data_IF_946734132964
#
_entry.id   IF_946734132964
#
_cell.length_a   1.000
_cell.length_b   1.000
_cell.length_c   1.000
_cell.angle_alpha   90.00
_cell.angle_beta   90.00
_cell.angle_gamma   90.00
#
_symmetry.space_group_name_H-M   'P 1'
#
loop_
_entity.id
_entity.type
_entity.pdbx_description
1 polymer ?
#
# COMPACT_ATOMS: atom_id res chain seq x y z
N UNK A 1 21.56 18.92 38.41
CA UNK A 1 22.33 17.75 38.46
C UNK A 1 22.01 16.70 38.92
N UNK A 2 21.07 15.55 38.41
CA UNK A 2 20.62 14.51 39.21
C UNK A 2 20.73 13.43 38.11
N UNK A 3 21.45 12.23 38.63
CA UNK A 3 22.13 11.43 37.54
C UNK A 3 20.53 10.26 37.56
N UNK A 4 20.17 9.98 36.32
CA UNK A 4 18.92 8.59 36.51
C UNK A 4 19.95 7.80 35.68
N UNK A 5 20.04 6.28 36.81
CA UNK A 5 20.73 4.80 36.55
C UNK A 5 20.17 4.46 34.92
N UNK A 6 20.84 4.13 34.01
CA UNK A 6 20.35 3.12 33.20
C UNK A 6 20.26 1.50 33.82
N UNK A 7 19.52 0.57 34.00
CA UNK A 7 19.39 -0.61 34.15
C UNK A 7 19.64 -0.79 32.83
N UNK A 8 20.27 -1.66 32.56
CA UNK A 8 20.51 -2.71 30.99
C UNK A 8 19.81 -4.43 31.76
N UNK A 9 19.01 -4.31 30.75
CA UNK A 9 18.15 -5.93 30.40
C UNK A 9 19.08 -6.76 29.32
N UNK A 10 19.91 -7.42 29.94
CA UNK A 10 20.44 -9.13 28.92
C UNK A 10 19.44 -9.75 28.91
N UNK A 11 19.04 -9.86 27.32
CA UNK A 11 18.37 -10.88 26.90
C UNK A 11 18.98 -12.17 26.58
N UNK A 12 18.94 -12.94 27.21
CA UNK A 12 20.12 -14.53 27.12
C UNK A 12 18.69 -15.25 26.13
N UNK A 13 19.44 -15.34 25.10
CA UNK A 13 18.71 -16.51 24.34
C UNK A 13 19.63 -18.07 24.38
N UNK A 14 18.12 -18.61 24.79
CA UNK A 14 18.47 -19.70 25.51
C UNK A 14 18.47 -20.89 24.06
N UNK A 15 19.95 -21.69 23.68
CA UNK A 15 19.71 -23.03 23.11
C UNK A 15 19.22 -23.87 23.09
N UNK A 16 18.14 -24.21 22.28
CA UNK A 16 17.45 -25.51 22.24
C UNK A 16 18.07 -26.24 21.32
N UNK A 17 18.69 -27.69 22.00
CA UNK A 17 18.90 -28.70 21.33
C UNK A 17 18.27 -29.49 20.64
N UNK A 18 18.98 -29.43 19.09
CA UNK A 18 18.36 -30.45 17.86
C UNK A 18 18.61 -31.65 18.33
N UNK A 19 17.76 -32.51 18.30
CA UNK A 19 17.57 -33.90 17.86
C UNK A 19 18.30 -34.34 16.57
N UNK A 20 19.89 -35.12 16.64
CA UNK A 20 20.34 -35.83 15.67
C UNK A 20 18.76 -36.79 14.87
N UNK A 21 19.06 -36.45 13.58
CA UNK A 21 18.09 -37.77 12.43
C UNK A 21 19.58 -38.12 11.93
N UNK A 22 19.76 -39.41 12.21
CA UNK A 22 20.57 -39.94 11.24
C UNK A 22 19.49 -40.44 10.23
N UNK A 23 20.64 -39.70 9.16
CA UNK A 23 19.87 -40.34 7.76
C UNK A 23 20.99 -41.20 7.42
N UNK A 24 20.06 -42.06 6.23
CA UNK A 24 21.24 -43.59 5.64
C UNK A 24 21.53 -43.25 4.71
N UNK A 25 22.91 -43.53 4.93
CA UNK A 25 23.93 -44.01 3.59
C UNK A 25 23.20 -44.45 2.45
N UNK A 26 22.80 -43.64 1.47
CA UNK A 26 22.47 -44.10 -0.17
C UNK A 26 24.16 -43.84 -1.10
N UNK A 27 24.64 -44.99 -1.44
CA UNK A 27 25.86 -45.14 -1.92
C UNK A 27 25.99 -43.84 -3.17
N UNK A 28 27.15 -43.61 -2.69
CA UNK A 28 27.20 -41.64 -3.43
C UNK A 28 28.44 -42.56 -5.15
N UNK A 29 27.48 -42.63 -6.01
CA UNK A 29 27.81 -42.41 -7.35
C UNK A 29 28.50 -41.40 -7.39
N UNK A 30 30.04 -41.29 -7.44
CA UNK A 30 30.91 -40.84 -8.00
C UNK A 30 30.59 -39.44 -8.75
N UNK A 31 30.30 -38.20 -8.25
CA UNK A 31 29.94 -37.31 -9.20
C UNK A 31 31.75 -37.14 -10.19
N UNK A 32 32.21 -37.68 -11.20
CA UNK A 32 33.09 -36.99 -11.72
C UNK A 32 33.54 -35.62 -11.13
N UNK A 33 34.85 -35.21 -11.13
CA UNK A 33 35.23 -33.90 -10.77
C UNK A 33 35.46 -33.05 -11.71
N UNK A 34 34.74 -33.33 -13.32
CA UNK A 34 35.21 -32.55 -14.77
C UNK A 34 33.73 -31.92 -15.26
N UNK A 35 33.23 -31.64 -14.53
CA UNK A 35 31.88 -30.55 -14.57
C UNK A 35 31.90 -29.43 -13.72
N UNK A 36 32.39 -28.96 -12.88
CA UNK A 36 32.52 -27.56 -12.24
C UNK A 36 33.86 -26.79 -13.09
N UNK A 37 32.83 -26.28 -14.40
CA UNK A 37 33.40 -25.16 -15.28
C UNK A 37 33.48 -24.14 -14.69
N UNK A 38 33.66 -23.87 -13.60
CA UNK A 38 33.69 -21.87 -12.77
C UNK A 38 34.40 -21.48 -13.51
N UNK A 39 34.99 -21.26 -14.73
CA UNK A 39 35.76 -20.64 -15.60
C UNK A 39 34.73 -20.31 -16.73
N UNK A 40 33.22 -21.03 -16.90
CA UNK A 40 32.46 -20.44 -17.88
C UNK A 40 31.09 -19.63 -17.56
N UNK A 41 31.35 -19.64 -16.23
CA UNK A 41 30.31 -18.83 -15.38
C UNK A 41 30.63 -16.90 -15.23
N UNK A 42 32.05 -16.94 -15.66
CA UNK A 42 32.57 -15.61 -15.49
C UNK A 42 33.02 -15.16 -14.13
N UNK A 43 33.30 -16.52 -13.36
CA UNK A 43 33.82 -15.67 -12.04
C UNK A 43 34.94 -15.88 -11.44
N UNK A 44 35.81 -16.14 -12.38
CA UNK A 44 37.51 -16.85 -12.27
C UNK A 44 38.31 -15.43 -12.02
N UNK A 45 38.00 -14.39 -12.84
CA UNK A 45 39.27 -13.60 -13.24
C UNK A 45 39.25 -11.71 -11.96
N UNK A 46 38.10 -12.00 -10.66
CA UNK A 46 37.66 -11.12 -10.27
C UNK A 46 38.52 -11.13 -8.58
N UNK A 47 38.82 -12.10 -8.44
CA UNK A 47 38.38 -12.57 -6.86
C UNK A 47 40.03 -11.89 -5.99
N UNK A 48 40.84 -11.45 -6.73
CA UNK A 48 42.11 -10.95 -6.33
C UNK A 48 41.63 -9.14 -5.78
N UNK A 49 41.21 -9.11 -4.31
CA UNK A 49 41.28 -7.34 -3.90
C UNK A 49 39.68 -7.01 -3.65
N UNK A 50 38.86 -8.13 -3.96
CA UNK A 50 37.54 -7.82 -3.48
C UNK A 50 37.48 -8.39 -2.10
N UNK A 51 36.68 -7.83 -0.60
CA UNK A 51 36.45 -7.64 0.52
C UNK A 51 36.07 -9.13 0.35
N UNK A 52 36.00 -9.84 1.45
CA UNK A 52 35.05 -10.74 1.82
C UNK A 52 33.76 -10.45 2.00
N UNK A 53 32.55 -11.18 1.61
CA UNK A 53 31.43 -11.05 1.82
C UNK A 53 30.08 -10.17 1.22
N UNK A 54 31.44 -9.76 -0.05
CA UNK A 54 30.36 -8.99 -1.39
C UNK A 54 29.80 -9.70 -2.40
N UNK A 55 28.44 -9.71 -2.93
CA UNK A 55 28.32 -10.14 -4.48
C UNK A 55 29.40 -11.05 -4.53
N UNK A 56 28.66 -12.54 -5.44
CA UNK A 56 29.68 -13.20 -6.59
C UNK A 56 30.94 -13.82 -5.51
N UNK A 57 31.33 -13.42 -4.15
CA UNK A 57 32.55 -13.90 -3.35
C UNK A 57 31.79 -15.75 -3.13
N UNK A 58 32.37 -16.56 -2.92
CA UNK A 58 32.11 -18.13 -2.15
C UNK A 58 30.58 -18.28 -2.96
N UNK A 59 30.72 -18.16 -4.20
CA UNK A 59 29.32 -18.82 -4.93
C UNK A 59 28.12 -18.07 -4.52
N UNK A 60 28.19 -17.05 -3.24
CA UNK A 60 27.23 -16.46 -2.69
C UNK A 60 26.71 -15.17 -3.72
N UNK A 61 25.39 -15.34 -4.43
CA UNK A 61 24.80 -13.88 -4.71
C UNK A 61 23.96 -13.32 -3.90
N UNK A 62 23.87 -12.00 -4.26
CA UNK A 62 22.60 -11.26 -3.00
C UNK A 62 21.24 -11.23 -4.54
N UNK A 63 20.59 -11.33 -3.42
CA UNK A 63 19.07 -11.15 -4.16
C UNK A 63 18.89 -10.31 -4.60
N UNK A 64 18.82 -10.26 -5.57
CA UNK A 64 18.00 -8.40 -6.34
C UNK A 64 17.19 -8.92 -7.20
N UNK A 65 15.97 -7.75 -6.90
CA UNK A 65 14.96 -7.62 -8.16
C UNK A 65 14.58 -6.27 -8.25
N UNK A 66 14.53 -6.29 -9.84
CA UNK A 66 14.00 -5.13 -10.27
C UNK A 66 12.74 -4.37 -9.95
N UNK A 67 12.46 -3.58 -9.57
CA UNK A 67 11.15 -2.96 -9.57
C UNK A 67 10.17 -2.83 -11.05
N UNK A 68 8.86 -2.88 -11.11
CA UNK A 68 7.99 -3.03 -12.45
C UNK A 68 8.14 -1.29 -12.73
N UNK A 69 7.97 -1.11 -14.13
CA UNK A 69 7.83 0.26 -14.64
C UNK A 69 6.48 0.64 -14.19
N UNK A 70 5.86 -0.10 -13.39
CA UNK A 70 4.49 0.13 -13.61
C UNK A 70 4.19 1.19 -12.16
N UNK A 71 3.05 1.45 -11.86
CA UNK A 71 3.10 2.49 -10.94
C UNK A 71 3.02 1.27 -9.60
N UNK A 72 3.74 2.23 -8.65
CA UNK A 72 3.96 1.73 -7.27
C UNK A 72 2.98 1.99 -6.19
N UNK A 73 2.79 0.63 -5.56
CA UNK A 73 1.86 0.93 -4.31
C UNK A 73 1.47 2.40 -3.98
N UNK A 74 1.02 3.32 -3.74
CA UNK A 74 0.61 4.30 -3.30
C UNK A 74 0.28 4.64 -1.85
N UNK A 75 1.43 5.17 -0.62
CA UNK A 75 0.72 5.53 0.52
C UNK A 75 0.17 6.87 0.85
N UNK A 76 -1.45 6.73 1.34
CA UNK A 76 -2.33 7.72 1.46
C UNK A 76 -2.64 7.94 2.92
N UNK A 77 -2.70 9.47 3.18
CA UNK A 77 -3.00 9.93 4.39
C UNK A 77 -4.85 9.74 4.59
N UNK A 78 -5.10 9.30 5.56
CA UNK A 78 -6.82 9.15 6.25
C UNK A 78 -7.22 10.14 6.54
N UNK A 79 -8.10 11.31 5.93
CA UNK A 79 -8.41 12.25 6.74
C UNK A 79 -9.61 12.03 8.00
N UNK A 80 -10.01 11.02 7.72
CA UNK A 80 -11.06 10.04 9.25
C UNK A 80 -12.52 9.46 8.50
N UNK A 81 -13.74 9.59 9.15
CA UNK A 81 -14.47 8.79 9.08
C UNK A 81 -15.60 9.47 8.29
N UNK A 82 -16.51 9.37 7.64
CA UNK A 82 -17.78 10.16 6.92
C UNK A 82 -18.88 9.06 7.31
N UNK A 83 -19.90 9.27 7.47
CA UNK A 83 -20.23 10.88 7.62
C UNK A 83 -19.81 11.30 9.27
N UNK A 84 -19.82 12.59 9.53
CA UNK A 84 -18.78 13.19 10.65
C UNK A 84 -17.38 14.04 10.66
N UNK A 85 -16.83 13.54 9.28
CA UNK A 85 -15.55 14.30 9.05
C UNK A 85 -15.91 15.73 8.90
N UNK A 86 -15.02 16.69 9.70
CA UNK A 86 -15.09 18.04 9.61
C UNK A 86 -14.18 18.41 8.34
N UNK A 87 -14.72 20.01 7.89
CA UNK A 87 -13.20 20.11 6.81
C UNK A 87 -12.22 20.47 7.40
N UNK A 88 -11.79 20.75 8.63
CA UNK A 88 -10.29 20.76 8.67
C UNK A 88 -10.05 19.40 9.27
N UNK A 89 -10.17 18.30 9.52
CA UNK A 89 -9.74 16.73 9.38
C UNK A 89 -9.59 16.85 7.77
N UNK A 90 -10.71 17.25 7.01
CA UNK A 90 -10.61 16.82 5.77
C UNK A 90 -9.48 17.60 4.79
N UNK A 91 -9.19 18.90 5.83
CA UNK A 91 -7.66 19.69 5.08
C UNK A 91 -6.63 19.16 5.63
N UNK A 92 -6.56 18.84 6.87
CA UNK A 92 -5.66 18.34 7.68
C UNK A 92 -4.14 17.73 6.84
N UNK A 93 -4.81 16.50 6.73
CA UNK A 93 -3.23 15.36 5.99
C UNK A 93 -2.56 16.45 4.93
N UNK A 94 -1.12 16.35 4.80
CA UNK A 94 -0.62 16.83 3.84
C UNK A 94 -0.64 15.89 2.79
N UNK A 95 -0.32 16.30 1.50
CA UNK A 95 0.04 15.47 0.56
C UNK A 95 1.52 14.61 0.45
N UNK A 96 2.11 13.44 0.15
CA UNK A 96 3.12 12.74 0.25
C UNK A 96 3.87 13.24 -0.38
N UNK A 97 5.17 13.74 -0.67
CA UNK A 97 5.87 13.79 -1.54
C UNK A 97 6.20 12.84 -2.79
N UNK A 98 6.37 13.24 -3.97
CA UNK A 98 6.88 12.40 -5.01
C UNK A 98 7.88 12.18 -5.24
N UNK A 99 8.85 11.20 -5.45
CA UNK A 99 10.21 11.00 -5.73
C UNK A 99 10.30 10.46 -7.48
N UNK A 100 11.37 11.58 -7.73
CA UNK A 100 11.12 11.46 -9.01
C UNK A 100 11.38 9.99 -9.90
N UNK A 101 11.45 9.85 -11.07
CA UNK A 101 11.71 8.27 -11.76
C UNK A 101 12.68 8.18 -11.26
N UNK A 102 13.19 6.09 -11.37
CA UNK A 102 14.36 5.90 -10.63
C UNK A 102 14.89 6.06 -9.33
N UNK A 103 14.27 7.04 -8.71
CA UNK A 103 14.83 7.02 -6.99
C UNK A 103 13.51 6.25 -6.14
N UNK A 104 14.28 6.24 -5.27
CA UNK A 104 12.94 5.64 -4.53
C UNK A 104 12.73 7.02 -3.30
N UNK A 105 11.13 6.19 -2.89
CA UNK A 105 10.92 7.67 -2.26
C UNK A 105 10.67 7.24 -0.45
N UNK A 106 11.23 7.70 0.27
CA UNK A 106 11.06 7.14 1.78
C UNK A 106 10.02 8.03 2.80
N UNK A 107 8.59 7.62 3.19
CA UNK A 107 8.43 8.44 4.09
C UNK A 107 8.53 7.90 5.68
N UNK A 108 8.90 8.73 6.49
CA UNK A 108 9.31 8.54 7.86
C UNK A 108 8.16 8.91 8.72
N UNK A 109 7.30 8.05 9.51
CA UNK A 109 5.68 8.06 9.49
C UNK A 109 6.36 8.59 11.45
N UNK A 110 6.91 9.80 11.75
CA UNK A 110 7.28 10.19 12.67
C UNK A 110 5.62 10.80 13.42
N UNK A 111 5.30 9.91 14.58
CA UNK A 111 4.03 9.77 15.02
C UNK A 111 4.00 11.79 15.43
N UNK A 112 3.40 11.96 14.86
CA UNK A 112 3.10 13.09 15.36
C UNK A 112 1.63 13.62 15.91
N UNK A 113 1.36 14.65 16.51
CA UNK A 113 0.20 14.90 17.69
C UNK A 113 -1.23 14.69 16.54
N UNK A 114 -0.76 14.82 15.27
CA UNK A 114 -2.45 14.81 14.65
C UNK A 114 -2.14 13.21 14.20
N UNK A 115 -3.95 12.79 14.54
CA UNK A 115 -3.64 11.70 14.31
C UNK A 115 -4.48 11.26 12.90
N UNK A 116 -3.30 11.17 12.18
CA UNK A 116 -3.74 11.02 10.61
C UNK A 116 -3.23 9.43 10.71
N UNK A 117 -4.73 8.65 9.89
CA UNK A 117 -3.82 7.34 9.57
C UNK A 117 -3.62 7.24 8.07
N UNK A 118 -2.80 5.72 8.14
CA UNK A 118 -2.54 5.52 6.32
C UNK A 118 -2.88 4.51 5.82
N UNK A 119 -3.47 4.48 4.50
CA UNK A 119 -3.48 3.35 3.72
C UNK A 119 -2.80 3.01 2.84
N UNK A 120 -2.24 2.18 2.54
CA UNK A 120 -1.16 1.49 1.16
C UNK A 120 -2.32 0.86 0.17
N UNK A 121 -2.51 1.49 -0.62
CA UNK A 121 -3.36 1.30 -2.28
C UNK A 121 -2.46 0.21 -3.58
N UNK A 122 -3.26 -0.39 -4.28
CA UNK A 122 -2.03 -0.56 -5.40
C UNK A 122 -2.32 0.70 -6.29
N UNK A 123 -0.85 0.52 -7.10
CA UNK A 123 -0.59 2.14 -7.97
C UNK A 123 -1.80 1.82 -8.93
N UNK A 124 -2.10 2.86 -9.10
CA UNK A 124 -3.16 2.99 -10.53
C UNK A 124 -2.57 4.16 -11.39
N UNK A 125 -2.54 4.81 -12.44
CA UNK A 125 -2.25 5.63 -13.45
C UNK A 125 -3.02 6.60 -12.94
N UNK A 126 -4.50 6.73 -12.72
CA UNK A 126 -5.07 7.45 -12.47
C UNK A 126 -4.56 8.34 -10.85
N UNK A 127 -4.25 7.35 -9.74
CA UNK A 127 -3.21 8.36 -8.49
C UNK A 127 -2.40 8.75 -9.19
N UNK A 128 -1.61 8.19 -9.64
CA UNK A 128 -0.61 9.08 -10.39
C UNK A 128 -0.50 10.37 -10.93
N UNK A 129 -1.95 10.55 -11.35
CA UNK A 129 -2.19 11.99 -12.47
C UNK A 129 -2.88 12.49 -11.00
N UNK A 130 -3.01 12.14 -10.04
CA UNK A 130 -4.15 13.03 -9.08
C UNK A 130 -2.74 12.74 -7.08
N UNK A 131 -1.87 13.78 -7.31
CA UNK A 131 -0.88 13.48 -5.96
C UNK A 131 -2.03 13.74 -4.60
N UNK A 132 -2.56 14.88 -4.89
CA UNK A 132 -3.17 15.57 -3.84
C UNK A 132 -4.88 15.04 -3.12
N UNK A 133 -4.34 13.26 -4.02
CA UNK A 133 -5.54 12.18 -3.40
C UNK A 133 -5.63 12.23 -1.28
N UNK A 134 -6.63 12.12 -0.70
CA UNK A 134 -6.72 11.44 0.00
C UNK A 134 -8.07 10.08 0.26
N UNK A 135 -7.22 9.65 1.91
CA UNK A 135 -8.49 8.83 1.79
C UNK A 135 -9.64 8.89 2.65
N UNK A 136 -10.82 8.69 2.42
CA UNK A 136 -11.85 8.74 3.62
C UNK A 136 -12.55 7.26 4.13
N UNK A 137 -12.78 7.03 4.79
CA UNK A 137 -12.88 5.98 5.73
C UNK A 137 -14.51 5.95 5.46
N UNK A 138 -15.48 5.01 5.16
CA UNK A 138 -16.80 5.48 5.00
C UNK A 138 -17.88 4.05 4.30
N UNK A 139 -19.12 4.09 5.30
CA UNK A 139 -19.71 2.78 4.79
C UNK A 139 -20.41 3.31 3.80
N UNK A 140 -20.59 2.04 2.63
CA UNK A 140 -21.06 1.84 1.14
C UNK A 140 -22.79 2.41 1.49
N UNK A 141 -23.34 2.17 2.47
CA UNK A 141 -24.69 3.27 2.56
C UNK A 141 -24.29 4.85 2.41
N UNK A 142 -23.56 5.30 3.08
CA UNK A 142 -23.20 6.76 3.60
C UNK A 142 -22.91 7.41 2.22
N UNK A 143 -22.21 6.45 1.37
CA UNK A 143 -22.22 6.75 -0.01
C UNK A 143 -23.28 7.07 -1.15
N UNK A 144 -24.13 6.35 -0.62
CA UNK A 144 -25.49 5.78 -1.36
C UNK A 144 -25.34 4.31 -2.40
N UNK A 145 -24.23 3.67 -1.97
CA UNK A 145 -23.78 2.65 -2.61
C UNK A 145 -24.64 1.34 -2.43
N UNK A 146 -25.64 0.65 -3.41
CA UNK A 146 -26.52 -0.54 -3.23
C UNK A 146 -26.06 -1.74 -3.38
N UNK A 147 -25.21 -2.39 -2.41
CA UNK A 147 -24.39 -3.57 -2.88
C UNK A 147 -25.13 -4.86 -3.57
N UNK A 148 -24.98 -5.78 -3.96
CA UNK A 148 -25.67 -6.56 -4.21
C UNK A 148 -26.26 -7.96 -3.26
N UNK A 149 -25.37 -7.46 -2.45
CA UNK A 149 -25.43 -9.15 -1.17
C UNK A 149 -26.45 -8.35 -0.15
N UNK A 150 -26.61 -6.99 -0.25
CA UNK A 150 -27.38 -6.24 0.98
C UNK A 150 -26.94 -6.26 2.17
N UNK A 151 -25.29 -5.84 2.32
CA UNK A 151 -25.15 -5.73 3.27
C UNK A 151 -24.40 -4.42 3.42
N UNK A 152 -23.88 -4.09 4.90
CA UNK A 152 -23.44 -2.44 4.76
C UNK A 152 -21.76 -2.58 4.70
N UNK A 153 -20.72 -2.46 3.62
CA UNK A 153 -19.35 -2.52 3.62
C UNK A 153 -18.39 -1.37 4.16
N UNK A 154 -17.57 -1.49 4.92
CA UNK A 154 -16.56 -0.41 5.16
C UNK A 154 -16.30 -0.38 3.88
N UNK A 155 -15.97 1.08 3.37
CA UNK A 155 -15.15 1.53 1.98
C UNK A 155 -14.31 2.48 2.23
N UNK A 156 -13.08 2.89 1.04
CA UNK A 156 -12.45 3.81 1.20
C UNK A 156 -12.51 4.71 0.35
N UNK A 157 -13.49 5.73 0.02
CA UNK A 157 -13.11 6.60 -0.80
C UNK A 157 -12.29 7.52 -0.80
N UNK A 158 -11.28 7.53 -2.23
CA UNK A 158 -9.89 8.28 -2.67
C UNK A 158 -10.88 9.43 -3.78
N UNK A 159 -10.20 10.92 -2.45
CA UNK A 159 -10.74 12.11 -3.09
C UNK A 159 -9.68 12.98 -3.79
N UNK A 160 -9.04 13.95 -4.97
CA UNK A 160 -8.58 14.56 -5.18
C UNK A 160 -8.87 16.00 -4.88
N UNK A 161 -8.18 16.90 -3.84
CA UNK A 161 -8.08 17.83 -3.00
C UNK A 161 -7.71 19.07 -4.36
N UNK A 162 -6.82 18.27 -5.17
CA UNK A 162 -6.28 19.25 -6.47
C UNK A 162 -6.73 19.33 -7.80
N UNK A 163 -7.98 18.56 -7.62
CA UNK A 163 -9.30 18.97 -8.39
C UNK A 163 -9.41 20.43 -8.97
N UNK A 164 -9.33 20.95 -10.50
CA UNK A 164 -9.40 21.99 -10.63
C UNK A 164 -11.23 23.29 -10.61
N UNK A 165 -11.84 22.08 -10.04
CA UNK A 165 -12.93 22.69 -9.88
C UNK A 165 -13.00 23.65 -8.50
N UNK A 166 -12.16 22.46 -7.76
CA UNK A 166 -11.48 23.49 -6.29
C UNK A 166 -11.67 24.43 -6.25
N UNK A 167 -10.67 24.81 -7.42
CA UNK A 167 -10.02 26.10 -7.67
C UNK A 167 -11.01 27.45 -8.54
N UNK A 168 -11.81 26.80 -9.77
CA UNK A 168 -12.40 27.43 -10.47
C UNK A 168 -13.92 26.32 -10.96
N UNK A 169 -15.11 27.11 -10.22
CA UNK A 169 -16.33 26.36 -10.28
C UNK A 169 -16.88 25.94 -11.34
N UNK A 170 -15.96 26.89 -12.99
CA UNK A 170 -16.60 26.64 -14.54
C UNK A 170 -16.21 25.45 -14.55
N UNK A 171 -15.20 24.64 -14.30
CA UNK A 171 -14.89 23.21 -14.28
C UNK A 171 -15.66 22.35 -14.00
N UNK A 172 -16.41 22.42 -12.54
CA UNK A 172 -17.38 21.47 -11.95
C UNK A 172 -18.04 20.88 -13.07
N UNK A 173 -18.34 19.49 -12.50
CA UNK A 173 -19.60 18.61 -13.30
C UNK A 173 -20.42 17.82 -13.13
N UNK A 174 -21.51 18.67 -12.93
CA UNK A 174 -22.72 17.59 -12.79
C UNK A 174 -22.72 16.13 -12.87
N UNK A 175 -22.27 15.72 -13.22
CA UNK A 175 -22.22 14.20 -13.37
C UNK A 175 -21.19 13.59 -12.49
N UNK A 176 -20.55 14.06 -12.01
CA UNK A 176 -19.37 13.59 -10.99
C UNK A 176 -19.88 13.94 -9.37
N UNK A 177 -18.99 12.98 -8.88
CA UNK A 177 -18.88 12.81 -6.96
C UNK A 177 -18.02 13.99 -6.59
N UNK A 178 -17.97 14.68 -5.90
CA UNK A 178 -17.59 15.36 -4.62
C UNK A 178 -17.80 15.09 -3.24
N UNK A 179 -16.53 15.97 -2.81
CA UNK A 179 -16.55 16.20 -1.51
C UNK A 179 -17.39 17.89 -1.05
N UNK A 180 -17.66 17.91 -0.59
CA UNK A 180 -18.37 19.21 0.04
C UNK A 180 -18.17 19.89 1.11
N UNK A 181 -18.17 20.86 1.22
CA UNK A 181 -18.37 21.29 2.86
C UNK A 181 -19.84 21.89 2.83
N UNK A 182 -20.17 22.09 3.93
CA UNK A 182 -21.84 22.55 4.38
C UNK A 182 -21.16 24.14 5.44
N UNK A 183 -22.38 25.29 5.33
CA UNK A 183 -21.81 26.59 6.13
C UNK A 183 -21.18 26.16 7.64
N UNK A 184 -21.92 24.79 8.06
CA UNK A 184 -21.28 24.36 9.58
C UNK A 184 -20.10 23.58 9.70
N UNK A 185 -19.10 23.45 8.56
CA UNK A 185 -17.89 22.53 8.09
C UNK A 185 -17.61 21.07 8.70
N UNK A 186 -18.90 20.61 8.30
CA UNK A 186 -19.19 19.03 8.09
C UNK A 186 -18.85 19.10 6.33
N UNK A 187 -18.39 17.62 6.14
CA UNK A 187 -18.19 17.17 5.28
C UNK A 187 -19.20 15.94 4.48
N UNK A 188 -19.46 16.61 3.08
CA UNK A 188 -20.51 15.55 1.88
C UNK A 188 -20.35 15.22 0.91
N UNK A 189 -20.17 13.91 0.97
CA UNK A 189 -19.35 13.39 -0.46
C UNK A 189 -20.67 12.92 -1.37
N UNK A 190 -20.97 13.57 -2.49
CA UNK A 190 -22.50 13.19 -3.20
C UNK A 190 -22.08 14.12 -4.31
N UNK A 191 -23.15 13.84 -5.09
CA UNK A 191 -23.07 15.21 -6.78
C UNK A 191 -24.32 15.82 -6.43
N UNK A 192 -24.44 17.14 -7.24
CA UNK A 192 -25.18 17.89 -7.45
C UNK A 192 -25.83 18.10 -8.87
N UNK A 193 -26.98 18.78 -9.13
CA UNK A 193 -27.06 19.26 -10.75
C UNK A 193 -26.37 20.96 -9.88
N UNK A 194 -27.07 21.68 -8.87
CA UNK A 194 -26.70 22.93 -8.87
C UNK A 194 -25.92 22.92 -7.67
N UNK A 195 -24.71 23.32 -7.64
CA UNK A 195 -24.04 23.56 -5.59
C UNK A 195 -24.94 24.15 -4.96
N UNK A 196 -25.53 23.66 -3.82
CA UNK A 196 -26.22 24.81 -2.84
C UNK A 196 -25.66 25.90 -2.15
N UNK A 197 -26.29 26.61 -1.98
CA UNK A 197 -26.00 28.16 -1.52
C UNK A 197 -24.99 27.74 -0.33
N UNK A 198 -24.17 28.96 -0.24
CA UNK A 198 -23.02 28.60 1.05
C UNK A 198 -22.08 27.59 1.11
N UNK A 199 -22.45 26.33 0.36
CA UNK A 199 -21.48 24.81 -0.17
C UNK A 199 -20.71 25.56 -0.50
N UNK A 200 -19.07 24.54 -0.35
CA UNK A 200 -17.78 25.11 -0.73
C UNK A 200 -17.44 23.26 -1.51
N UNK A 201 -17.21 23.43 -2.64
CA UNK A 201 -16.26 22.15 -3.15
C UNK A 201 -14.74 21.85 -2.69
N UNK A 202 -14.79 20.92 -2.08
CA UNK A 202 -13.41 20.58 -1.34
C UNK A 202 -12.48 19.53 -2.30
N UNK A 203 -13.07 18.93 -3.15
CA UNK A 203 -12.27 18.29 -3.83
C UNK A 203 -13.09 16.82 -4.61
N UNK A 204 -12.41 15.75 -5.68
CA UNK A 204 -13.38 15.46 -6.72
C UNK A 204 -13.09 14.06 -6.55
N UNK A 205 -14.43 12.84 -6.10
CA UNK A 205 -13.98 11.40 -5.75
C UNK A 205 -13.40 10.94 -6.53
N UNK A 206 -12.64 10.04 -6.83
CA UNK A 206 -11.82 9.65 -7.87
C UNK A 206 -12.57 8.03 -8.18
N UNK A 207 -12.77 7.34 -6.99
CA UNK A 207 -13.08 6.08 -7.01
C UNK A 207 -12.99 5.80 -5.53
N UNK A 208 -14.22 4.20 -5.33
CA UNK A 208 -13.94 3.89 -4.17
C UNK A 208 -13.47 2.82 -4.09
N UNK A 209 -13.08 1.98 -2.65
CA UNK A 209 -12.42 1.02 -2.97
C UNK A 209 -13.07 0.01 -1.81
N UNK A 210 -13.71 -1.10 -2.05
CA UNK A 210 -14.10 -2.18 -1.74
C UNK A 210 -13.07 -2.94 -0.98
N UNK A 211 -13.22 -3.40 0.35
CA UNK A 211 -12.17 -4.12 0.94
C UNK A 211 -12.17 -5.64 -0.32
N UNK A 212 -11.18 -6.38 0.16
CA UNK A 212 -11.49 -7.95 -0.81
C UNK A 212 -12.05 -8.95 0.57
N UNK A 213 -13.46 -9.16 0.44
CA UNK A 213 -14.41 -10.07 0.98
C UNK A 213 -14.26 -11.29 0.46
N UNK A 214 -13.57 -12.36 1.10
CA UNK A 214 -14.06 -14.05 0.52
C UNK A 214 -15.30 -14.13 0.60
N UNK A 215 -15.75 -14.71 -0.48
CA UNK A 215 -17.56 -15.15 -0.70
C UNK A 215 -17.19 -16.36 0.20
N UNK A 216 -18.30 -16.30 1.58
CA UNK A 216 -18.52 -17.72 2.58
C UNK A 216 -18.62 -18.85 1.22
N UNK A 217 -17.46 -20.29 0.94
CA UNK A 217 -17.63 -21.02 0.39
C UNK A 217 -16.86 -21.19 -0.85
N UNK A 218 -16.33 -19.87 -0.91
CA UNK A 218 -15.32 -19.64 -2.48
C UNK A 218 -13.62 -20.09 -1.99
N UNK A 219 -13.87 -21.37 -1.35
CA UNK A 219 -12.12 -21.51 -1.02
C UNK A 219 -12.11 -22.68 0.10
N UNK A 220 -12.50 -24.23 -0.40
CA UNK A 220 -12.09 -25.30 0.89
C UNK A 220 -12.63 -26.19 0.02
N UNK A 221 -12.42 -27.04 -1.37
CA UNK A 221 -12.64 -28.11 -2.28
C UNK A 221 -12.38 -27.88 -3.37
N UNK A 222 -11.12 -28.88 -3.39
CA UNK A 222 -10.86 -29.65 -4.75
C UNK A 222 -11.16 -28.85 -6.42
N UNK A 223 -10.15 -27.93 -6.82
CA UNK A 223 -10.22 -27.25 -7.72
C UNK A 223 -9.97 -28.07 -9.01
N UNK A 224 -11.32 -29.13 -9.45
CA UNK A 224 -11.55 -30.01 -10.60
C UNK A 224 -12.51 -29.56 -11.67
N UNK A 225 -13.92 -29.04 -11.21
CA UNK A 225 -15.02 -28.91 -11.90
C UNK A 225 -15.47 -27.43 -10.98
N UNK A 226 -15.67 -26.30 -12.01
CA UNK A 226 -16.34 -25.70 -12.58
C UNK A 226 -16.45 -24.62 -13.46
N UNK A 227 -15.68 -25.27 -14.60
CA UNK A 227 -16.28 -24.39 -15.95
C UNK A 227 -17.71 -24.13 -15.76
N UNK A 228 -17.91 -22.91 -15.25
CA UNK A 228 -19.25 -22.28 -15.46
C UNK A 228 -19.49 -20.92 -15.46
N UNK A 229 -18.68 -20.87 -16.75
CA UNK A 229 -18.66 -19.32 -17.45
C UNK A 229 -19.78 -18.89 -18.24
N UNK A 230 -20.96 -18.44 -18.01
CA UNK A 230 -22.18 -17.94 -18.83
C UNK A 230 -22.71 -16.72 -18.58
N UNK A 231 -22.78 -15.96 -19.62
CA UNK A 231 -22.56 -14.08 -19.73
C UNK A 231 -23.45 -13.59 -19.21
#
# INVERSE_FOLDING_TARGET
VAASAFVGAEVRCSRFPRKAQTSRRGAATAISASVDNSEKAGLGLFAEGRPDGVHGTGFRFMPMSAMSPESAPVLLCIAGAYPGVTVDQFLSPQPLPFAPKGQWNYHRLTGDAAPTGFVVLPGSDLLDAHPNTIAVVCTSESLGLELPDGQVHEVIALIDRGDAAVTDLSQYQNSEFYAFADPEGQVHIRWFQDLPAGWRLLGRLLYTQLPYKKKPGSGGGFAELSDDFEF
#
